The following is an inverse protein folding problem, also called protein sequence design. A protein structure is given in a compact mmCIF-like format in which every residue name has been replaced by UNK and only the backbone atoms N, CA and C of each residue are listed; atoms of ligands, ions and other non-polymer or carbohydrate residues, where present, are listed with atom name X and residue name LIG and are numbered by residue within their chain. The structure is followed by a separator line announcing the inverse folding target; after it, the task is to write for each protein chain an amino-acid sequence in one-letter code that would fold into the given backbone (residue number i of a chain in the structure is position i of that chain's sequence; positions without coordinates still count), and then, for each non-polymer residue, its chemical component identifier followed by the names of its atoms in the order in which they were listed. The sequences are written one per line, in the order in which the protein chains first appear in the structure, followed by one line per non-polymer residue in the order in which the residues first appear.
data_IF_055966144203
#
_entry.id   IF_055966144203
#
_cell.length_a   1.000
_cell.length_b   1.000
_cell.length_c   1.000
_cell.angle_alpha   90.00
_cell.angle_beta   90.00
_cell.angle_gamma   90.00
#
_symmetry.space_group_name_H-M   'P 1'
#
loop_
_entity.id
_entity.type
_entity.pdbx_description
1 polymer ?
#
# COMPACT_ATOMS: atom_id res chain seq x y z
N UNK A 1 3.66 -26.33 -20.39
CA UNK A 1 3.29 -27.08 -19.14
C UNK A 1 3.49 -26.36 -18.11
N UNK A 2 2.19 -26.46 -17.04
CA UNK A 2 1.92 -25.26 -16.37
C UNK A 2 2.97 -26.03 -15.14
N UNK A 3 4.03 -25.63 -14.51
CA UNK A 3 5.01 -25.51 -14.00
C UNK A 3 3.69 -25.87 -12.11
N UNK A 4 3.75 -25.89 -11.24
CA UNK A 4 3.21 -25.96 -9.96
C UNK A 4 3.48 -24.67 -9.48
N UNK A 5 2.15 -24.03 -9.03
CA UNK A 5 2.44 -22.77 -8.42
C UNK A 5 3.66 -22.56 -7.30
N UNK A 6 3.60 -23.80 -6.09
CA UNK A 6 4.36 -23.68 -5.42
C UNK A 6 6.03 -23.84 -5.36
N UNK A 7 6.35 -24.19 -6.78
CA UNK A 7 8.16 -23.89 -7.14
C UNK A 7 8.27 -23.14 -7.67
N UNK A 8 7.09 -21.88 -8.12
CA UNK A 8 7.43 -20.79 -8.72
C UNK A 8 7.59 -19.59 -7.90
N UNK A 9 7.48 -20.09 -6.66
CA UNK A 9 7.29 -18.79 -5.29
C UNK A 9 8.83 -19.02 -4.94
N UNK A 10 9.01 -17.48 -4.72
CA UNK A 10 10.27 -17.42 -4.33
C UNK A 10 10.01 -17.04 -2.75
N UNK A 11 10.28 -18.13 -1.81
CA UNK A 11 9.63 -18.62 -0.44
C UNK A 11 10.55 -17.54 0.16
N UNK A 12 11.50 -17.39 -0.09
CA UNK A 12 13.03 -16.50 0.93
C UNK A 12 12.24 -15.17 1.39
N UNK A 13 12.57 -14.20 -0.27
CA UNK A 13 11.36 -12.57 0.21
C UNK A 13 9.87 -13.13 0.12
N UNK A 14 8.85 -14.10 0.82
CA UNK A 14 7.94 -14.31 0.69
C UNK A 14 7.91 -14.45 2.52
N UNK A 15 8.94 -15.27 2.67
CA UNK A 15 9.20 -15.23 4.55
C UNK A 15 9.73 -13.95 5.00
N UNK A 16 10.28 -12.76 4.25
CA UNK A 16 11.13 -11.62 4.29
C UNK A 16 9.93 -10.81 4.99
N UNK A 17 8.93 -10.68 4.01
CA UNK A 17 7.82 -10.15 3.46
C UNK A 17 6.53 -10.64 4.73
N UNK A 18 6.33 -11.60 4.92
CA UNK A 18 5.74 -12.07 6.33
C UNK A 18 5.98 -11.99 7.41
N UNK A 19 8.00 -12.04 7.60
CA UNK A 19 8.52 -11.32 8.85
C UNK A 19 7.89 -9.91 9.03
N UNK A 20 8.47 -8.92 8.18
CA UNK A 20 8.40 -7.74 7.98
C UNK A 20 6.25 -7.54 8.80
N UNK A 21 5.75 -7.85 8.09
CA UNK A 21 4.23 -7.92 8.37
C UNK A 21 3.93 -8.01 9.88
N UNK A 22 4.40 -9.25 10.28
CA UNK A 22 4.33 -10.23 11.88
C UNK A 22 4.79 -8.62 13.07
N UNK A 23 6.17 -8.44 12.88
CA UNK A 23 7.03 -7.31 13.38
C UNK A 23 6.19 -6.21 13.38
N UNK A 24 5.39 -5.42 12.11
CA UNK A 24 5.17 -4.13 11.74
C UNK A 24 3.37 -4.68 13.30
N UNK A 25 2.99 -5.45 12.73
CA UNK A 25 1.69 -6.10 13.66
C UNK A 25 2.00 -6.40 15.50
N UNK A 26 2.94 -6.76 15.81
CA UNK A 26 3.06 -6.71 16.89
C UNK A 26 3.23 -5.05 17.61
N UNK A 27 4.31 -4.77 16.67
CA UNK A 27 4.68 -3.36 17.38
C UNK A 27 3.22 -2.59 17.21
N UNK A 28 2.21 -2.70 16.36
CA UNK A 28 1.41 -1.41 16.39
C UNK A 28 -0.02 -2.15 17.79
N UNK A 29 0.30 -3.73 17.89
CA UNK A 29 -0.94 -4.38 19.12
C UNK A 29 -0.18 -3.75 19.99
N UNK A 30 1.78 -3.77 20.58
CA UNK A 30 2.13 -3.14 21.83
C UNK A 30 1.86 -1.73 21.57
N UNK A 31 2.09 -0.87 20.99
CA UNK A 31 1.65 0.32 20.74
C UNK A 31 0.08 0.94 21.54
N UNK A 32 -0.67 0.07 21.06
CA UNK A 32 -2.43 0.40 21.39
C UNK A 32 -2.38 0.01 23.16
N UNK A 33 -1.54 -0.63 23.87
CA UNK A 33 -1.43 -1.31 24.84
C UNK A 33 -0.58 -0.04 25.94
N UNK A 34 -0.21 0.51 25.15
CA UNK A 34 0.87 1.91 25.81
C UNK A 34 0.13 2.71 26.40
N UNK A 35 0.44 3.43 27.04
CA UNK A 35 -0.74 4.72 27.29
C UNK A 35 -0.57 6.17 26.61
N UNK A 36 -0.90 6.89 25.92
CA UNK A 36 -0.51 8.11 24.79
C UNK A 36 0.05 8.94 26.07
N UNK A 37 1.20 9.29 24.88
CA UNK A 37 2.74 10.45 25.81
C UNK A 37 3.49 9.85 26.44
N UNK A 38 3.77 8.32 26.35
CA UNK A 38 5.02 8.23 27.42
C UNK A 38 6.26 8.23 26.65
N UNK A 39 7.40 7.95 26.99
CA UNK A 39 8.26 7.58 25.87
C UNK A 39 8.55 6.84 25.55
N UNK A 40 7.60 5.69 25.96
CA UNK A 40 7.87 4.14 25.40
C UNK A 40 6.60 4.07 23.80
N UNK A 41 5.89 4.72 23.98
CA UNK A 41 5.14 4.99 22.77
C UNK A 41 5.87 5.53 21.72
N UNK A 42 6.79 6.60 22.04
CA UNK A 42 7.58 7.52 21.03
C UNK A 42 8.59 6.48 20.48
N UNK A 43 9.85 5.62 21.19
CA UNK A 43 10.11 4.98 21.23
C UNK A 43 9.52 3.95 20.03
N UNK A 44 8.04 3.16 19.97
CA UNK A 44 8.19 2.32 19.89
C UNK A 44 7.36 2.91 18.18
N UNK A 45 7.12 4.06 17.46
CA UNK A 45 6.74 4.39 16.66
C UNK A 45 8.06 4.78 16.07
N UNK A 46 9.22 5.60 16.64
CA UNK A 46 10.41 5.32 15.86
C UNK A 46 10.88 3.85 15.43
N UNK A 47 11.13 3.06 16.01
CA UNK A 47 11.37 1.75 15.93
C UNK A 47 10.72 0.97 14.33
N UNK A 48 9.58 1.63 14.42
CA UNK A 48 8.95 0.93 12.44
C UNK A 48 9.70 1.28 11.72
N UNK A 49 10.34 2.94 11.76
CA UNK A 49 11.34 3.80 10.96
C UNK A 49 13.00 3.38 10.41
N UNK A 50 13.20 2.39 11.61
CA UNK A 50 14.49 1.56 11.05
C UNK A 50 14.52 -0.14 10.66
N UNK A 51 13.01 -0.15 11.10
CA UNK A 51 13.09 -1.84 10.48
C UNK A 51 12.94 -1.75 8.52
N UNK A 52 11.87 -0.59 8.68
CA UNK A 52 11.84 -0.70 7.31
C UNK A 52 12.97 0.26 6.22
N UNK A 53 13.58 1.32 6.78
CA UNK A 53 14.72 1.92 6.16
C UNK A 53 15.87 0.02 5.76
N UNK A 54 16.01 -0.10 6.86
CA UNK A 54 17.13 -1.34 7.05
C UNK A 54 16.61 -2.28 5.74
N UNK A 55 15.57 -2.52 5.66
CA UNK A 55 15.05 -4.17 4.80
C UNK A 55 15.07 -3.13 3.61
N UNK A 56 14.59 -1.75 2.88
CA UNK A 56 14.26 -0.94 1.66
C UNK A 56 16.07 -0.80 1.95
N UNK A 57 16.99 -0.77 2.40
CA UNK A 57 18.08 -0.31 2.19
C UNK A 57 18.88 -1.81 1.69
N UNK A 58 18.46 -2.58 2.35
CA UNK A 58 18.97 -4.00 1.92
C UNK A 58 18.85 -5.01 0.63
N UNK A 59 17.56 -4.34 0.48
CA UNK A 59 17.29 -5.02 -1.08
C UNK A 59 17.55 -3.86 -1.95
N UNK A 60 17.94 -2.18 -1.53
CA UNK A 60 18.43 -1.26 -2.80
C UNK A 60 20.01 -1.58 -2.76
N UNK A 61 20.83 -1.99 -1.83
CA UNK A 61 21.90 -2.78 -1.86
C UNK A 61 22.48 -3.82 -2.70
N UNK A 62 21.09 -5.11 -2.62
CA UNK A 62 20.75 -6.00 -3.10
C UNK A 62 20.99 -6.19 -4.61
N UNK A 63 20.27 -5.13 -5.12
CA UNK A 63 19.31 -4.63 -6.12
C UNK A 63 20.69 -3.87 -7.20
N UNK A 64 21.86 -2.76 -6.35
CA UNK A 64 22.90 -2.47 -6.77
C UNK A 64 23.82 -2.88 -7.39
N UNK A 65 23.83 -3.87 -6.22
CA UNK A 65 25.12 -4.78 -7.03
C UNK A 65 24.63 -5.94 -7.72
N UNK A 66 23.82 -6.12 -8.09
CA UNK A 66 23.22 -7.02 -9.70
C UNK A 66 23.26 -8.21 -9.13
N UNK A 67 23.12 -8.78 -7.97
CA UNK A 67 22.77 -10.51 -7.23
C UNK A 67 21.29 -9.97 -7.75
N UNK A 68 20.43 -9.25 -7.85
CA UNK A 68 19.31 -9.29 -7.91
C UNK A 68 18.66 -8.45 -9.30
N UNK A 69 18.10 -9.43 -10.17
CA UNK A 69 17.43 -8.82 -12.01
C UNK A 69 16.00 -8.32 -11.55
N UNK A 70 15.61 -7.87 -12.04
CA UNK A 70 14.49 -7.68 -12.02
C UNK A 70 13.82 -8.60 -13.43
N UNK A 71 13.24 -9.79 -13.46
CA UNK A 71 12.87 -10.81 -13.61
C UNK A 71 12.36 -10.71 -15.23
N UNK A 72 11.33 -9.13 -14.95
CA UNK A 72 10.55 -8.41 -15.53
C UNK A 72 10.53 -7.38 -16.79
N UNK A 73 12.32 -6.70 -16.47
CA UNK A 73 12.70 -5.78 -17.52
C UNK A 73 13.69 -6.72 -18.05
N UNK A 74 13.53 -7.04 -19.53
CA UNK A 74 14.11 -8.22 -20.45
C UNK A 74 15.91 -7.36 -20.21
N UNK A 75 16.99 -7.63 -20.67
CA UNK A 75 18.54 -7.76 -21.25
C UNK A 75 18.50 -6.11 -21.43
N UNK A 76 17.97 -5.47 -21.37
CA UNK A 76 18.39 -4.11 -21.20
C UNK A 76 19.54 -3.77 -19.91
N UNK A 77 20.62 -3.72 -20.19
CA UNK A 77 21.78 -3.48 -19.32
C UNK A 77 21.51 -2.12 -18.33
N UNK A 78 21.10 -2.82 -17.06
CA UNK A 78 20.74 -1.13 -16.24
C UNK A 78 22.04 -1.11 -15.15
N UNK A 79 22.41 -0.07 -15.71
CA UNK A 79 23.34 1.33 -15.12
C UNK A 79 21.96 1.91 -13.77
N UNK A 80 21.80 1.00 -13.26
CA UNK A 80 21.02 1.82 -11.87
C UNK A 80 21.62 3.21 -11.45
N UNK A 81 21.78 4.39 -11.26
CA UNK A 81 22.06 5.49 -11.63
C UNK A 81 21.68 5.46 -9.47
N UNK A 82 22.34 5.60 -8.66
CA UNK A 82 21.80 5.78 -7.24
C UNK A 82 20.96 6.67 -7.30
N UNK A 83 21.27 8.11 -7.87
CA UNK A 83 19.93 9.21 -8.29
C UNK A 83 18.22 8.15 -8.58
N UNK A 84 18.45 6.85 -9.13
CA UNK A 84 16.98 6.74 -9.49
C UNK A 84 16.81 5.83 -8.33
N UNK A 85 17.13 5.07 -7.92
CA UNK A 85 17.11 4.27 -6.58
C UNK A 85 16.62 5.28 -5.55
N UNK A 86 17.15 6.53 -5.14
CA UNK A 86 16.87 7.65 -3.97
C UNK A 86 15.78 8.11 -4.59
N UNK A 87 15.47 8.24 -5.75
CA UNK A 87 14.17 8.82 -6.12
C UNK A 87 12.48 7.76 -6.09
N UNK A 88 13.05 6.58 -6.22
CA UNK A 88 12.19 5.67 -6.19
C UNK A 88 11.67 5.21 -4.44
N UNK A 89 12.94 5.63 -3.47
CA UNK A 89 12.66 5.35 -2.07
C UNK A 89 12.09 6.23 -1.68
N UNK A 90 11.96 7.64 -2.34
CA UNK A 90 11.41 8.86 -1.83
C UNK A 90 9.96 8.84 -2.47
N UNK A 91 9.91 8.69 -3.49
CA UNK A 91 8.48 8.66 -4.27
C UNK A 91 7.55 7.25 -3.29
N UNK A 92 8.10 6.14 -3.26
CA UNK A 92 7.50 4.62 -2.45
C UNK A 92 7.08 5.41 -0.81
N UNK A 93 7.51 6.28 -0.26
CA UNK A 93 7.70 7.30 0.99
C UNK A 93 6.51 7.70 1.15
N UNK A 94 6.73 8.74 -0.20
CA UNK A 94 5.35 9.51 -0.77
C UNK A 94 3.79 9.36 -0.82
N UNK A 95 4.10 7.37 -1.56
CA UNK A 95 3.08 6.85 -1.81
C UNK A 95 2.87 5.86 -0.39
N UNK A 96 3.77 5.38 0.03
CA UNK A 96 2.94 5.21 1.46
C UNK A 96 2.50 5.77 2.47
N UNK A 97 2.88 6.79 2.39
CA UNK A 97 2.22 8.18 3.62
C UNK A 97 0.61 8.96 2.85
N UNK A 98 0.58 8.95 1.38
CA UNK A 98 -0.48 9.33 0.78
C UNK A 98 -1.47 7.99 0.96
N UNK A 99 -1.29 6.58 0.64
CA UNK A 99 -1.39 5.98 0.24
C UNK A 99 -2.35 5.35 1.98
N UNK A 100 -1.58 5.45 3.04
CA UNK A 100 -2.09 5.44 4.40
C UNK A 100 -3.36 6.41 5.04
N UNK A 101 -2.79 7.55 4.35
CA UNK A 101 -3.74 9.19 5.05
C UNK A 101 -4.93 8.39 4.03
N UNK A 102 -5.40 8.31 2.57
CA UNK A 102 -6.26 7.77 2.13
C UNK A 102 -7.43 6.67 2.66
N UNK A 103 -6.23 5.75 3.46
CA UNK A 103 -6.57 4.62 4.00
C UNK A 103 -7.12 3.39 2.95
N UNK A 104 -6.30 3.44 1.61
CA UNK A 104 -6.28 2.92 0.38
C UNK A 104 -5.30 1.23 -0.01
N UNK A 105 -4.54 1.60 0.82
CA UNK A 105 -3.33 0.98 0.54
C UNK A 105 -2.92 1.16 -0.10
N UNK A 106 -0.72 1.36 -0.60
CA UNK A 106 -0.03 2.32 -1.17
C UNK A 106 0.13 1.84 -2.90
N UNK A 107 -0.51 0.55 -3.40
CA UNK A 107 -0.71 0.26 -4.72
C UNK A 107 -0.83 1.13 -5.08
N UNK A 108 -2.07 2.02 -5.32
CA UNK A 108 -2.51 3.05 -6.30
C UNK A 108 -1.29 4.18 -6.79
N UNK A 109 -0.50 4.02 -6.53
CA UNK A 109 0.44 4.88 -6.25
C UNK A 109 2.07 4.18 -7.07
N UNK A 110 1.82 2.85 -6.40
CA UNK A 110 2.87 1.44 -7.11
C UNK A 110 2.77 1.42 -8.37
N UNK A 111 1.56 1.47 -8.88
CA UNK A 111 1.48 1.19 -10.50
C UNK A 111 1.69 2.14 -11.50
N UNK A 112 1.34 3.34 -11.24
CA UNK A 112 2.40 4.03 -12.40
C UNK A 112 3.87 4.30 -12.10
N UNK A 113 4.17 4.33 -10.60
CA UNK A 113 5.96 3.95 -10.56
C UNK A 113 6.32 3.33 -11.01
N UNK A 114 5.51 2.03 -11.19
CA UNK A 114 6.54 1.30 -12.18
C UNK A 114 6.43 0.90 -13.29
N UNK A 115 5.33 1.58 -13.86
CA UNK A 115 5.05 1.86 -15.35
C UNK A 115 6.37 3.18 -15.42
N UNK A 116 6.63 4.19 -15.26
CA UNK A 116 7.49 4.94 -15.39
C UNK A 116 8.78 4.26 -15.32
N UNK A 117 9.14 3.38 -14.57
CA UNK A 117 10.53 2.40 -14.60
C UNK A 117 10.06 1.06 -16.05
N UNK A 118 9.50 1.76 -16.99
CA UNK A 118 9.35 0.37 -17.87
C UNK A 118 9.00 -0.56 -17.55
N UNK A 119 8.55 -1.17 -16.25
CA UNK A 119 8.04 -2.42 -16.22
C UNK A 119 6.90 -2.78 -16.52
N UNK A 120 5.95 -3.94 -18.16
CA UNK A 120 5.46 -4.20 -18.48
C UNK A 120 4.02 -3.70 -17.21
N UNK A 121 2.56 -3.31 -17.74
CA UNK A 121 1.70 -3.09 -17.09
C UNK A 121 1.17 -4.14 -15.95
N UNK A 122 1.13 -5.31 -16.71
CA UNK A 122 0.36 -6.73 -16.27
C UNK A 122 1.25 -6.70 -14.89
N UNK A 123 2.29 -6.86 -15.19
CA UNK A 123 3.12 -7.34 -13.62
C UNK A 123 3.19 -5.95 -12.62
N UNK A 124 3.56 -4.99 -13.41
CA UNK A 124 3.73 -3.97 -12.53
C UNK A 124 1.55 -4.02 -11.46
N UNK A 125 0.69 -4.11 -12.57
CA UNK A 125 -0.44 -4.03 -11.54
C UNK A 125 -0.51 -5.55 -10.50
N UNK A 126 -0.44 -6.83 -10.99
CA UNK A 126 -0.21 -7.87 -9.83
C UNK A 126 0.68 -7.69 -8.70
N UNK A 127 2.11 -6.89 -9.08
CA UNK A 127 2.57 -6.72 -7.87
C UNK A 127 2.35 -5.37 -6.83
N UNK A 128 1.42 -4.58 -7.91
CA UNK A 128 0.75 -3.27 -7.09
C UNK A 128 -0.22 -3.99 -5.62
N UNK A 129 -1.04 -4.70 -6.21
CA UNK A 129 -1.83 -5.87 -5.83
C UNK A 129 -1.84 -6.42 -4.80
N UNK A 130 -0.45 -7.18 -5.21
CA UNK A 130 -0.40 -7.94 -4.19
C UNK A 130 0.43 -7.55 -2.99
N UNK A 131 1.07 -6.05 -2.64
CA UNK A 131 1.66 -4.93 -2.42
C UNK A 131 0.10 -4.24 -0.97
N UNK A 132 -0.42 -4.67 -1.77
CA UNK A 132 -2.16 -3.89 -1.27
C UNK A 132 -2.86 -4.44 -0.49
N UNK A 133 -2.88 -5.78 -0.75
CA UNK A 133 -3.31 -7.54 0.06
C UNK A 133 -2.55 -7.61 1.52
N UNK A 134 -1.22 -7.40 1.59
CA UNK A 134 -0.30 -7.15 3.01
C UNK A 134 -0.41 -5.74 3.58
N UNK A 135 -0.47 -5.32 2.88
CA UNK A 135 -0.70 -3.61 3.71
C UNK A 135 -2.17 -3.69 4.41
N UNK A 136 -3.11 -4.04 3.91
CA UNK A 136 -4.60 -3.92 3.71
C UNK A 136 -5.21 -5.24 5.07
N UNK A 137 -4.40 -6.27 4.99
CA UNK A 137 -4.34 -7.82 5.60
C UNK A 137 -3.86 -7.02 6.77
N UNK A 138 -2.87 -5.91 7.46
CA UNK A 138 -2.38 -5.66 8.61
C UNK A 138 -3.19 -4.59 8.65
N UNK A 139 -3.89 -4.13 8.36
CA UNK A 139 -4.92 -2.82 9.04
C UNK A 139 -6.30 -3.48 8.92
N UNK A 140 -6.86 -4.69 8.05
CA UNK A 140 -7.75 -5.60 8.64
C UNK A 140 -7.49 -6.19 10.49
N UNK A 141 -6.27 -6.53 10.90
CA UNK A 141 -5.86 -7.27 11.78
C UNK A 141 -5.74 -6.41 12.91
N UNK A 142 -5.41 -5.37 12.72
CA UNK A 142 -5.07 -4.68 13.62
C UNK A 142 -6.48 -3.83 14.04
N UNK A 143 -7.57 -3.43 13.20
CA UNK A 143 -8.48 -2.91 13.44
C UNK A 143 -9.52 -3.93 14.58
N UNK A 144 -9.53 -5.35 13.86
CA UNK A 144 -10.18 -6.25 14.74
C UNK A 144 -9.84 -6.22 16.15
N UNK A 145 -8.34 -6.90 16.09
CA UNK A 145 -7.77 -6.38 17.24
C UNK A 145 -7.72 -5.32 18.36
N UNK A 146 -8.04 -4.10 17.74
CA UNK A 146 -8.50 -2.95 18.68
C UNK A 146 -9.96 -3.32 18.87
N UNK A 147 -10.53 -4.08 18.90
CA UNK A 147 -12.32 -4.25 18.96
C UNK A 147 -12.69 -2.97 18.37
N UNK A 148 -12.71 -2.18 17.41
CA UNK A 148 -12.94 -0.52 17.02
C UNK A 148 -14.23 -1.13 15.81
N UNK A 149 -14.09 -2.17 15.75
CA UNK A 149 -14.81 -2.92 14.35
C UNK A 149 -16.20 -3.15 14.50
N UNK A 150 -17.56 -2.82 14.12
CA UNK A 150 -18.66 -3.03 13.84
C UNK A 150 -18.70 -4.52 13.05
N UNK A 151 -18.58 -5.16 13.39
CA UNK A 151 -18.49 -6.72 12.68
C UNK A 151 -19.65 -7.08 11.33
N UNK A 152 -21.17 -6.84 11.68
CA UNK A 152 -21.71 -6.89 10.46
C UNK A 152 -21.46 -6.01 9.51
N UNK A 153 -21.08 -4.37 9.22
CA UNK A 153 -21.49 -3.81 8.30
C UNK A 153 -19.95 -4.49 7.90
N UNK A 154 -18.62 -4.81 7.85
CA UNK A 154 -17.45 -5.40 7.47
C UNK A 154 -18.04 -6.40 6.75
N UNK A 155 -18.93 -7.41 7.25
CA UNK A 155 -19.07 -8.76 6.48
C UNK A 155 -20.07 -8.42 5.14
N UNK A 156 -20.80 -7.05 4.99
CA UNK A 156 -21.63 -6.47 4.10
C UNK A 156 -20.99 -6.18 3.23
N UNK A 157 -19.30 -4.96 3.78
CA UNK A 157 -18.60 -4.55 2.99
C UNK A 157 -17.89 -5.28 2.50
N UNK A 158 -17.37 -6.56 2.70
CA UNK A 158 -16.52 -7.58 1.84
C UNK A 158 -17.34 -8.11 0.92
N UNK A 159 -18.70 -8.84 1.02
CA UNK A 159 -19.71 -9.13 0.15
C UNK A 159 -19.66 -8.37 -1.16
N UNK A 160 -20.01 -6.84 -0.81
CA UNK A 160 -20.54 -5.99 -2.06
C UNK A 160 -18.96 -5.81 -2.55
N UNK A 161 -17.52 -5.67 -1.83
CA UNK A 161 -16.67 -5.88 -2.56
C UNK A 161 -16.20 -6.82 -3.53
N UNK A 162 -16.54 -8.11 -2.96
CA UNK A 162 -15.64 -9.65 -3.49
C UNK A 162 -16.78 -9.24 -4.98
N UNK A 163 -17.76 -9.48 -4.75
CA UNK A 163 -18.93 -9.24 -6.19
C UNK A 163 -18.03 -8.14 -7.20
N UNK A 164 -18.22 -6.60 -6.87
CA UNK A 164 -17.75 -5.93 -7.71
C UNK A 164 -16.26 -6.35 -8.02
N UNK A 165 -15.41 -6.87 -7.33
CA UNK A 165 -13.98 -6.82 -7.82
C UNK A 165 -13.36 -8.27 -8.28
N UNK A 166 -14.83 -9.47 -8.36
CA UNK A 166 -14.75 -10.41 -9.27
C UNK A 166 -15.36 -9.73 -10.91
N UNK A 167 -16.43 -9.33 -10.77
CA UNK A 167 -16.62 -8.45 -12.34
C UNK A 167 -15.85 -7.34 -12.54
N UNK A 168 -15.48 -6.78 -11.96
CA UNK A 168 -14.42 -5.91 -12.66
C UNK A 168 -13.19 -6.78 -12.83
N UNK A 169 -12.37 -7.41 -12.50
CA UNK A 169 -11.85 -8.13 -12.82
C UNK A 169 -12.19 -8.91 -14.01
N UNK A 170 -13.20 -9.63 -14.09
CA UNK A 170 -13.23 -10.10 -15.22
C UNK A 170 -13.73 -9.15 -16.53
N UNK A 171 -14.13 -8.08 -16.34
CA UNK A 171 -14.67 -7.55 -17.59
C UNK A 171 -13.66 -6.59 -18.13
N UNK A 172 -11.97 -6.35 -17.20
CA UNK A 172 -10.95 -5.79 -17.23
C UNK A 172 -10.39 -6.69 -17.62
N UNK A 173 -10.19 -7.94 -17.82
CA UNK A 173 -9.41 -8.89 -18.60
C UNK A 173 -9.97 -9.37 -19.27
N UNK A 174 -11.59 -9.19 -19.93
CA UNK A 174 -11.95 -9.52 -20.70
C UNK A 174 -11.91 -8.33 -22.26
N UNK A 175 -11.94 -6.83 -21.71
CA UNK A 175 -11.18 -5.82 -22.73
C UNK A 175 -9.95 -6.11 -22.51
N UNK A 176 -9.02 -6.26 -21.65
CA UNK A 176 -7.41 -6.64 -22.33
C UNK A 176 -7.71 -7.65 -23.36
N UNK A 177 -7.82 -8.73 -22.91
CA UNK A 177 -7.86 -9.28 -24.19
C UNK A 177 -8.59 -9.48 -25.40
N UNK A 178 -9.58 -8.44 -25.95
CA UNK A 178 -10.17 -8.14 -26.51
C UNK A 178 -9.43 -7.19 -28.12
N UNK A 179 -8.74 -6.31 -26.92
CA UNK A 179 -8.17 -5.14 -27.60
C UNK A 179 -6.62 -5.53 -27.61
N UNK A 180 -6.16 -6.26 -26.76
CA UNK A 180 -4.26 -6.59 -26.56
C UNK A 180 -3.78 -5.68 -26.74
N UNK A 181 -4.27 -4.30 -26.05
CA UNK A 181 -2.90 -3.13 -25.77
C UNK A 181 -3.24 -2.65 -24.17
N UNK A 182 -1.43 -3.17 -23.96
CA UNK A 182 -1.12 -2.41 -22.23
C UNK A 182 -1.80 -1.23 -22.19
N UNK A 183 -2.05 -0.46 -23.54
CA UNK A 183 -2.20 1.05 -22.83
C UNK A 183 -3.70 1.20 -22.50
N UNK A 184 -4.32 0.16 -22.41
CA UNK A 184 -5.52 0.23 -21.48
C UNK A 184 -5.68 0.23 -19.92
N UNK A 185 -4.56 -0.66 -19.38
CA UNK A 185 -4.22 -1.23 -18.36
C UNK A 185 -3.91 0.32 -17.53
N UNK A 186 -3.26 1.47 -18.34
CA UNK A 186 -2.64 2.80 -17.94
C UNK A 186 -4.02 3.59 -17.87
N UNK A 187 -4.83 3.47 -19.05
CA UNK A 187 -5.86 4.36 -18.90
C UNK A 187 -6.89 4.06 -17.38
N UNK A 188 -7.10 2.81 -17.48
CA UNK A 188 -7.60 2.35 -15.67
C UNK A 188 -7.45 3.21 -14.69
N UNK A 189 -5.92 2.71 -14.80
CA UNK A 189 -5.22 3.01 -13.34
C UNK A 189 -5.54 4.79 -13.33
N UNK A 190 -4.50 5.48 -14.75
CA UNK A 190 -4.94 6.66 -14.51
C UNK A 190 -6.76 7.77 -14.31
N UNK A 191 -7.66 7.00 -14.95
CA UNK A 191 -9.05 7.08 -14.72
C UNK A 191 -9.71 6.51 -13.24
N UNK A 192 -9.04 5.95 -12.37
CA UNK A 192 -9.43 5.23 -11.00
C UNK A 192 -8.65 6.43 -10.40
N UNK A 193 -7.25 7.45 -10.48
CA UNK A 193 -6.60 7.84 -9.57
C UNK A 193 -7.31 9.34 -9.33
N UNK A 194 -7.86 9.65 -10.73
CA UNK A 194 -8.37 11.04 -11.01
C UNK A 194 -9.79 11.30 -10.27
N UNK A 195 -10.75 9.80 -10.57
CA UNK A 195 -11.84 9.68 -9.63
C UNK A 195 -12.20 9.73 -8.15
N UNK A 196 -11.10 8.92 -7.71
CA UNK A 196 -10.41 8.92 -6.16
C UNK A 196 -10.44 9.98 -5.93
N UNK A 197 -9.23 10.89 -6.43
CA UNK A 197 -8.90 12.29 -6.59
C UNK A 197 -10.55 13.44 -6.63
N UNK A 198 -11.12 13.28 -6.40
CA UNK A 198 -11.97 14.67 -6.97
C UNK A 198 -13.57 13.98 -5.99
N UNK A 199 -13.38 12.79 -5.83
CA UNK A 199 -14.32 12.33 -5.25
C UNK A 199 -14.11 12.36 -3.53
N UNK A 200 -12.91 11.87 -3.09
CA UNK A 200 -11.97 12.56 -2.17
C UNK A 200 -11.95 13.96 -1.92
N UNK A 201 -11.54 14.59 -2.59
CA UNK A 201 -11.38 15.61 -2.21
C UNK A 201 -12.50 16.63 -1.98
N UNK A 202 -13.99 15.96 -2.94
CA UNK A 202 -14.92 16.89 -2.69
C UNK A 202 -15.85 16.81 -1.61
N UNK A 203 -15.57 15.35 -0.98
CA UNK A 203 -16.43 14.76 0.40
C UNK A 203 -15.46 15.78 1.56
N UNK A 204 -13.54 15.81 0.94
CA UNK A 204 -12.80 16.50 2.44
C UNK A 204 -13.70 17.93 2.32
N UNK A 205 -13.61 18.70 1.25
CA UNK A 205 -13.88 20.12 1.57
C UNK A 205 -15.43 20.41 1.56
N UNK A 206 -16.31 19.38 1.61
CA UNK A 206 -17.90 19.86 1.82
C UNK A 206 -17.77 19.49 3.50
N UNK A 207 -17.06 18.51 3.94
CA UNK A 207 -16.83 18.15 5.44
C UNK A 207 -16.41 19.01 6.10
N UNK A 208 -15.14 19.80 5.38
CA UNK A 208 -14.39 21.22 5.88
C UNK A 208 -15.50 22.21 5.84
N UNK A 209 -15.91 22.57 5.38
CA UNK A 209 -16.84 23.70 5.13
C UNK A 209 -17.55 23.24 5.87
N UNK A 210 -18.58 22.28 6.30
CA UNK A 210 -19.46 21.89 7.16
C UNK A 210 -19.19 22.03 8.74
N UNK A 211 -17.95 21.59 9.17
CA UNK A 211 -17.40 21.72 10.38
C UNK A 211 -17.24 23.05 10.78
N UNK A 212 -17.07 24.01 9.57
CA UNK A 212 -16.64 25.22 9.83
C UNK A 212 -17.83 26.58 10.30
N UNK A 213 -18.60 25.89 9.77
CA UNK A 213 -20.42 26.70 9.94
C UNK A 213 -20.80 26.42 10.58
N UNK A 214 -20.98 24.90 11.63
CA UNK A 214 -21.34 24.40 12.92
C UNK A 214 -19.93 24.90 14.24
N UNK A 215 -19.02 25.81 13.90
CA UNK A 215 -17.99 26.04 14.52
C UNK A 215 -17.76 24.97 15.32
N UNK A 216 -17.56 23.87 14.82
CA UNK A 216 -17.45 22.56 15.48
C UNK A 216 -15.89 21.87 15.31
N UNK A 217 -15.12 21.45 16.65
CA UNK A 217 -13.66 21.49 16.47
C UNK A 217 -13.25 20.85 15.37
N UNK A 218 -12.60 20.91 15.12
CA UNK A 218 -12.01 20.69 13.95
C UNK A 218 -10.42 19.53 14.00
N UNK A 219 -10.83 18.86 15.12
CA UNK A 219 -10.12 17.43 15.57
C UNK A 219 -8.87 17.76 16.38
N UNK A 220 -8.10 18.98 16.07
CA UNK A 220 -6.52 19.48 16.81
C UNK A 220 -6.88 19.23 18.38
N UNK A 221 -6.60 17.80 18.66
CA UNK A 221 -6.52 17.87 20.50
C UNK A 221 -5.23 17.69 20.43
N UNK A 222 -4.94 17.77 21.36
CA UNK A 222 -2.94 18.15 21.70
C UNK A 222 -3.23 16.56 22.02
N UNK A 223 -2.02 16.02 21.07
CA UNK A 223 -2.01 14.67 21.54
C UNK A 223 -1.85 13.94 23.63
N UNK A 224 -1.31 14.78 24.37
CA UNK A 224 -0.99 14.63 25.34
C UNK A 224 -2.57 15.36 26.23
N UNK A 225 -3.59 15.14 26.02
CA UNK A 225 -4.31 16.09 26.86
C UNK A 225 -5.66 15.21 26.65
N UNK A 226 -5.84 13.58 26.67
CA UNK A 226 -6.66 12.26 26.68
C UNK A 226 -6.20 11.62 27.93
N UNK A 227 -5.97 13.07 29.37
CA UNK A 227 -6.29 11.74 30.75
C UNK A 227 -7.78 11.23 30.96
N UNK A 228 -7.44 9.75 31.42
CA UNK A 228 -8.31 9.16 31.37
C UNK A 228 -9.72 9.83 32.26
#
# INVERSE_FOLDING_TARGET
MQVPVLQNVSWKELGLLVFVWVLFLVLQVTKNHTITCSTWYWILNFLQIPVSVAVTLHEAISLYKGERVIASRGDEGTNWKVSQLFVFCLSGIIAGIVGGLLGLGGGFILGPLFLELGIPPQVSSATATFAMTFSSSLSVVEYYLLNRFPVPYAVYFIFVATVAAFVGQHVVRRLVMLIGRASLIIFILASMIFISAISLGGVGIVNMIEKIQDNDYMGFENLCRYQA
#
